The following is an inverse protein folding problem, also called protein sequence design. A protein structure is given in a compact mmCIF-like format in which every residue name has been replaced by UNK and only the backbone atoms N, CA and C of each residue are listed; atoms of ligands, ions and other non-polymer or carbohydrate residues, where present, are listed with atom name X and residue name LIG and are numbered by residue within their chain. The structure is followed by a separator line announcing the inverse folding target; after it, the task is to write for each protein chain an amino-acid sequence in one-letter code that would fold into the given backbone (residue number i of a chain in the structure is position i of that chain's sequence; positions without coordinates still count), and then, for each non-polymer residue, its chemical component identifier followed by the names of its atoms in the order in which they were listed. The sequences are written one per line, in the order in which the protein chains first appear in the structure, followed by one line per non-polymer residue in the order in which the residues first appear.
data_IF_600501872651
#
_entry.id   IF_600501872651
#
_cell.length_a   1.000
_cell.length_b   1.000
_cell.length_c   1.000
_cell.angle_alpha   90.00
_cell.angle_beta   90.00
_cell.angle_gamma   90.00
#
_symmetry.space_group_name_H-M   'P 1'
#
loop_
_entity.id
_entity.type
_entity.pdbx_description
1 polymer ?
#
# COMPACT_ATOMS: atom_id res chain seq x y z
N UNK A 1 3.01 -12.78 1.12
CA UNK A 1 4.22 -11.54 1.00
C UNK A 1 3.72 -10.96 2.71
N UNK A 2 5.53 -10.72 2.38
CA UNK A 2 5.78 -9.52 3.81
C UNK A 2 5.45 -7.69 3.02
N UNK A 3 5.36 -6.74 4.31
CA UNK A 3 5.32 -5.77 3.88
C UNK A 3 6.83 -5.21 2.80
N UNK A 4 7.66 -5.73 3.30
CA UNK A 4 8.77 -5.64 2.34
C UNK A 4 8.35 -5.93 0.99
N UNK A 5 8.33 -7.23 0.36
CA UNK A 5 7.44 -7.41 -0.72
C UNK A 5 6.73 -6.32 -1.32
N UNK A 6 6.24 -6.04 -0.80
CA UNK A 6 4.99 -4.95 -0.90
C UNK A 6 5.05 -3.59 -1.47
N UNK A 7 6.23 -2.91 -0.02
CA UNK A 7 6.85 -1.52 -0.69
C UNK A 7 7.58 -1.53 -1.79
N UNK A 8 8.77 -2.64 -1.76
CA UNK A 8 9.59 -2.84 -2.54
C UNK A 8 8.75 -3.13 -4.40
N UNK A 9 7.50 -3.78 -4.50
CA UNK A 9 6.76 -3.85 -5.30
C UNK A 9 6.16 -2.12 -5.62
N UNK A 10 5.72 -1.41 -4.94
CA UNK A 10 5.51 0.00 -4.81
C UNK A 10 5.83 0.99 -4.92
N UNK A 11 7.52 0.59 -5.03
CA UNK A 11 8.28 1.84 -5.02
C UNK A 11 8.14 2.73 -3.56
N UNK A 12 7.61 2.14 -2.79
CA UNK A 12 6.90 2.72 -1.45
C UNK A 12 7.94 2.76 -0.26
N UNK A 13 8.28 3.48 0.22
CA UNK A 13 8.84 3.51 1.43
C UNK A 13 8.28 2.45 2.78
N UNK A 14 8.96 1.95 3.40
CA UNK A 14 8.49 1.21 3.94
C UNK A 14 8.08 1.91 5.61
N UNK A 15 8.93 3.43 5.95
CA UNK A 15 8.64 3.44 7.08
C UNK A 15 6.83 4.61 6.76
N UNK A 16 6.63 4.87 5.22
CA UNK A 16 5.51 5.70 5.36
C UNK A 16 4.44 4.78 4.74
N UNK A 17 5.01 2.99 4.45
CA UNK A 17 3.71 1.89 4.94
C UNK A 17 3.58 1.38 6.22
N UNK A 18 4.44 1.23 7.39
CA UNK A 18 4.14 1.50 9.03
C UNK A 18 3.23 2.66 9.17
N UNK A 19 3.43 3.86 8.79
CA UNK A 19 2.83 4.72 9.27
C UNK A 19 1.15 4.61 8.83
N UNK A 20 0.95 4.11 7.38
CA UNK A 20 -0.65 3.99 7.09
C UNK A 20 -0.80 2.67 7.64
N UNK A 21 0.07 1.61 8.56
CA UNK A 21 -0.65 0.22 9.07
C UNK A 21 -1.01 0.75 10.32
N UNK A 22 0.00 1.53 10.72
CA UNK A 22 -0.36 2.66 12.20
C UNK A 22 -1.45 3.53 12.40
N UNK A 23 -2.19 3.52 11.55
CA UNK A 23 -3.52 4.61 11.27
C UNK A 23 -2.74 6.15 11.63
N UNK A 24 -1.55 6.84 11.24
CA UNK A 24 -0.24 7.49 11.34
C UNK A 24 -1.04 8.40 10.29
N UNK A 25 -1.32 7.88 9.03
CA UNK A 25 -1.31 8.55 7.70
C UNK A 25 -2.20 8.15 6.58
N UNK A 26 -2.53 9.05 6.21
CA UNK A 26 -3.65 8.32 4.80
C UNK A 26 -3.38 8.19 3.65
N UNK A 27 -3.53 7.30 2.68
CA UNK A 27 -2.81 6.92 1.49
C UNK A 27 -4.07 7.20 0.73
N UNK A 28 -3.61 8.13 -0.07
CA UNK A 28 -4.64 8.32 -1.59
C UNK A 28 -5.32 7.47 -2.28
N UNK A 29 -6.72 7.26 -2.79
CA UNK A 29 -6.79 6.35 -3.74
C UNK A 29 -5.90 6.44 -5.17
N UNK A 30 -5.67 7.42 -5.74
CA UNK A 30 -4.34 7.62 -6.61
C UNK A 30 -3.21 7.05 -6.47
N UNK A 31 -3.03 7.03 -5.05
CA UNK A 31 -1.51 6.11 -4.54
C UNK A 31 -1.82 4.28 -4.41
N UNK A 32 -3.09 4.48 -4.09
CA UNK A 32 -4.01 2.51 -3.98
C UNK A 32 -3.78 2.00 -5.57
N UNK A 33 -3.95 2.91 -6.66
CA UNK A 33 -3.96 2.24 -7.89
C UNK A 33 -2.85 1.84 -8.44
N UNK A 34 -1.59 2.23 -8.00
CA UNK A 34 -0.28 1.14 -8.15
C UNK A 34 -0.19 0.17 -6.91
N UNK A 35 -0.41 -0.13 -6.21
CA UNK A 35 -0.52 -1.66 -5.37
C UNK A 35 -1.74 -2.63 -6.52
N UNK A 36 -2.95 -1.76 -6.34
CA UNK A 36 -3.39 -3.08 -7.17
C UNK A 36 -3.52 -3.19 -8.67
N UNK A 37 -2.75 -2.70 -9.47
CA UNK A 37 -2.15 -2.91 -10.36
C UNK A 37 -1.26 -4.33 -9.84
N UNK A 38 0.17 -3.98 -9.23
CA UNK A 38 1.23 -4.84 -9.03
C UNK A 38 1.02 -6.23 -8.19
N UNK A 39 -0.45 -5.88 -7.42
CA UNK A 39 -1.03 -7.26 -6.19
C UNK A 39 -2.21 -7.65 -6.96
N UNK A 40 -2.73 -7.23 -8.15
CA UNK A 40 -3.59 -8.07 -8.94
C UNK A 40 -4.65 -8.01 -7.60
N UNK A 41 -5.06 -7.16 -7.08
CA UNK A 41 -5.62 -6.99 -6.13
C UNK A 41 -6.77 -5.72 -6.37
N UNK A 42 -8.77 -5.72 -6.12
CA UNK A 42 -9.25 -4.78 -6.08
C UNK A 42 -8.59 -3.84 -4.91
N UNK A 43 -8.97 -2.20 -5.08
CA UNK A 43 -8.79 -1.36 -4.10
C UNK A 43 -9.60 -1.40 -2.73
N UNK A 44 -11.38 -1.88 -2.84
CA UNK A 44 -11.65 -2.11 -2.04
C UNK A 44 -11.42 -3.00 -0.90
N UNK A 45 -10.12 -4.39 -1.37
CA UNK A 45 -9.57 -5.21 -0.85
C UNK A 45 -8.30 -4.29 0.26
N UNK A 46 -7.97 -3.11 -0.36
CA UNK A 46 -7.23 -2.34 0.54
C UNK A 46 -8.08 -1.51 1.37
N UNK A 47 -9.05 -1.54 1.47
CA UNK A 47 -9.42 -0.33 2.27
C UNK A 47 -10.72 -1.14 3.29
N UNK A 48 -10.10 -2.19 4.12
CA UNK A 48 -10.92 -2.70 5.18
C UNK A 48 -10.81 -2.01 6.29
#
# INVERSE_FOLDING_TARGET
MSQVDICRKLDMDRSYMSAIDGGEKNITISRLERPTQVLRVSVDKLLK
#
